data_IF_649268817752
#
_entry.id   IF_649268817752
#
_cell.length_a   1.000
_cell.length_b   1.000
_cell.length_c   1.000
_cell.angle_alpha   90.00
_cell.angle_beta   90.00
_cell.angle_gamma   90.00
#
_symmetry.space_group_name_H-M   'P 1'
#
loop_
_entity.id
_entity.type
_entity.pdbx_description
1 polymer ?
#
# COMPACT_ATOMS: atom_id res chain seq x y z
N UNK A 1 4.94 4.86 -16.67
CA UNK A 1 6.43 5.48 -15.93
C UNK A 1 5.99 5.09 -14.60
N UNK A 2 7.52 4.79 -13.51
CA UNK A 2 7.40 4.22 -11.71
C UNK A 2 6.93 5.22 -11.52
N UNK A 3 5.95 4.99 -10.52
CA UNK A 3 5.29 6.01 -9.62
C UNK A 3 6.52 6.55 -8.55
N UNK A 4 6.49 7.83 -7.84
CA UNK A 4 7.00 7.95 -6.90
C UNK A 4 6.80 6.87 -5.53
N UNK A 5 7.19 7.04 -4.51
CA UNK A 5 6.50 6.82 -3.26
C UNK A 5 5.49 6.88 -2.86
N UNK A 6 5.17 8.22 -2.61
CA UNK A 6 4.31 9.31 -2.09
C UNK A 6 3.21 9.23 -3.07
N UNK A 7 3.41 9.30 -4.59
CA UNK A 7 1.98 8.99 -5.41
C UNK A 7 1.54 7.54 -5.10
N UNK A 8 2.11 6.57 -4.86
CA UNK A 8 1.94 5.26 -4.88
C UNK A 8 0.67 5.07 -3.10
N UNK A 9 1.54 5.83 -1.67
CA UNK A 9 0.85 5.99 -0.70
C UNK A 9 -0.40 6.76 -0.98
N UNK A 10 -0.78 7.77 -2.11
CA UNK A 10 -1.68 8.48 -2.26
C UNK A 10 -2.46 7.21 -2.89
N UNK A 11 -2.32 6.80 -3.65
CA UNK A 11 -3.19 5.92 -4.21
C UNK A 11 -3.74 4.57 -4.01
N UNK A 12 -2.75 4.46 -2.55
CA UNK A 12 -3.42 3.43 -1.89
C UNK A 12 -4.35 3.55 -0.70
N UNK A 13 -4.10 4.96 -0.30
CA UNK A 13 -5.31 5.68 0.32
C UNK A 13 -6.61 5.63 -0.28
N UNK A 14 -6.30 6.13 -1.43
CA UNK A 14 -7.48 6.12 -1.87
C UNK A 14 -8.41 5.09 -2.38
N UNK A 15 -7.34 3.89 -2.94
CA UNK A 15 -8.21 2.28 -2.84
C UNK A 15 -8.71 1.92 -1.67
N UNK A 16 -8.59 2.17 -0.74
CA UNK A 16 -9.35 1.70 0.88
C UNK A 16 -10.59 2.88 1.22
N UNK A 17 -10.53 4.12 0.71
CA UNK A 17 -11.40 5.11 0.56
C UNK A 17 -12.44 4.70 -0.03
N UNK A 18 -12.12 4.51 -1.66
CA UNK A 18 -12.99 4.21 -2.51
C UNK A 18 -13.71 2.38 -2.08
N UNK A 19 -13.00 1.96 -1.41
CA UNK A 19 -13.43 0.38 -1.27
C UNK A 19 -14.65 0.53 0.22
N UNK A 20 -14.44 1.81 1.12
CA UNK A 20 -15.25 1.68 2.30
C UNK A 20 -14.24 0.90 3.09
N UNK A 21 -13.61 -0.11 2.96
CA UNK A 21 -12.41 -0.86 4.22
C UNK A 21 -11.29 -0.05 4.29
N UNK A 22 -11.17 -0.89 5.66
CA UNK A 22 -9.52 -0.21 6.19
C UNK A 22 -8.43 -0.94 6.41
N UNK A 23 -9.30 -2.03 5.62
CA UNK A 23 -7.93 -2.56 5.14
C UNK A 23 -7.94 -4.23 3.92
N UNK A 24 -7.12 -3.87 2.95
CA UNK A 24 -7.22 -4.63 2.02
C UNK A 24 -6.12 -5.20 1.23
N UNK A 25 -5.66 -6.85 0.77
CA UNK A 25 -4.97 -7.37 0.08
C UNK A 25 -5.24 -6.95 -0.96
N UNK A 26 -3.97 -7.21 -1.81
CA UNK A 26 -4.11 -6.77 -2.89
C UNK A 26 -2.64 -7.88 -3.93
N UNK A 27 -2.53 -8.17 -4.63
CA UNK A 27 -2.21 -9.57 -5.03
C UNK A 27 -0.65 -8.62 -5.96
N UNK A 28 0.11 -9.07 -5.85
CA UNK A 28 1.42 -8.44 -6.43
C UNK A 28 1.36 -7.79 -7.84
N UNK A 29 0.75 -8.60 -8.28
CA UNK A 29 -0.07 -7.97 -9.69
C UNK A 29 -0.64 -6.77 -10.18
N UNK A 30 -1.63 -7.04 -9.04
CA UNK A 30 -2.44 -5.69 -8.97
C UNK A 30 -1.34 -4.77 -8.47
N UNK A 31 -0.53 -4.81 -7.44
CA UNK A 31 0.17 -4.14 -6.62
C UNK A 31 1.46 -3.13 -7.48
N UNK A 32 2.07 -4.40 -9.00
CA UNK A 32 2.61 -3.36 -9.74
C UNK A 32 2.04 -2.43 -10.66
N UNK A 33 0.67 -2.57 -10.76
CA UNK A 33 0.09 -1.71 -11.43
C UNK A 33 -0.38 -0.76 -10.90
N UNK A 34 -0.60 -0.19 -9.85
CA UNK A 34 -0.51 0.76 -8.49
C UNK A 34 0.65 1.58 -8.64
N UNK A 35 2.09 0.63 -8.33
CA UNK A 35 3.19 1.49 -7.81
C UNK A 35 3.64 1.79 -9.89
N UNK A 36 3.56 1.59 -10.61
CA UNK A 36 3.67 1.79 -12.05
C UNK A 36 5.18 1.06 -12.67
N UNK A 37 5.44 -0.09 -11.52
CA UNK A 37 6.40 -0.58 -11.78
C UNK A 37 6.39 -2.14 -12.16
N UNK A 38 7.35 -2.48 -13.24
CA UNK A 38 7.34 -3.97 -13.66
C UNK A 38 7.78 -4.77 -12.75
N UNK A 39 9.19 -4.24 -11.63
CA UNK A 39 9.95 -4.46 -10.92
C UNK A 39 9.93 -3.43 -9.48
N UNK A 40 9.75 -4.16 -8.34
CA UNK A 40 9.97 -3.51 -7.44
C UNK A 40 11.28 -3.79 -6.63
N UNK A 41 12.05 -3.12 -6.54
CA UNK A 41 13.45 -3.33 -5.27
C UNK A 41 13.02 -3.80 -3.94
N UNK A 42 13.77 -4.16 -3.16
CA UNK A 42 13.43 -4.15 -1.49
C UNK A 42 13.86 -2.42 -0.93
N UNK A 43 14.36 -1.63 -1.81
CA UNK A 43 14.62 -0.48 -0.76
C UNK A 43 13.58 0.25 -1.15
N UNK A 44 12.87 -0.14 -2.22
CA UNK A 44 11.33 0.90 -2.29
C UNK A 44 10.13 0.45 -1.75
N UNK A 45 10.59 -0.95 -1.39
CA UNK A 45 9.37 -1.46 -0.34
C UNK A 45 9.72 -0.99 1.25
N UNK A 46 10.92 -0.60 1.74
CA UNK A 46 11.21 0.08 2.05
C UNK A 46 10.76 1.59 2.99
N UNK A 47 11.21 1.82 1.68
CA UNK A 47 10.80 3.50 1.65
C UNK A 47 9.37 3.45 1.34
N UNK A 48 8.66 2.72 0.99
CA UNK A 48 7.10 2.94 0.90
C UNK A 48 6.61 2.35 2.04
N UNK A 49 7.00 1.26 2.94
CA UNK A 49 6.37 0.69 3.88
C UNK A 49 6.41 2.26 5.35
N UNK A 50 8.32 2.90 5.04
CA UNK A 50 8.11 4.36 5.84
C UNK A 50 7.27 5.04 6.27
N UNK A 51 6.79 5.80 4.49
CA UNK A 51 6.29 6.87 3.93
C UNK A 51 4.55 6.45 4.14
N UNK A 52 4.42 5.57 4.25
CA UNK A 52 3.11 4.67 4.41
C UNK A 52 2.46 4.82 5.71
N UNK A 53 3.70 4.92 6.76
CA UNK A 53 3.52 5.29 8.38
C UNK A 53 3.37 6.42 8.69
N UNK A 54 4.01 6.86 8.26
CA UNK A 54 4.09 8.55 7.99
C UNK A 54 2.75 9.22 7.56
N UNK A 55 1.56 8.85 6.73
CA UNK A 55 0.88 8.79 6.22
C UNK A 55 -0.54 8.36 6.57
N UNK A 56 -0.21 7.21 7.98
CA UNK A 56 -1.35 6.54 8.96
C UNK A 56 -1.98 5.31 7.99
N UNK A 57 -1.27 5.34 7.32
CA UNK A 57 -0.96 3.77 6.11
C UNK A 57 -0.19 2.68 6.85
N UNK A 58 -0.48 1.21 7.04
CA UNK A 58 0.04 0.13 7.36
C UNK A 58 0.19 -0.86 5.92
N UNK A 59 1.67 -0.51 5.24
CA UNK A 59 2.18 -1.73 4.20
C UNK A 59 2.88 -2.67 4.72
N UNK A 60 2.29 -3.87 4.38
CA UNK A 60 3.61 -5.11 4.82
C UNK A 60 3.06 -6.14 3.43
N UNK A 61 4.23 -6.45 3.45
CA UNK A 61 4.53 -7.35 2.32
C UNK A 61 4.58 -8.82 2.27
N UNK A 62 3.59 -9.73 2.00
CA UNK A 62 3.68 -11.48 2.46
C UNK A 62 4.36 -11.93 1.50
N UNK A 63 4.57 -13.03 1.03
CA UNK A 63 4.93 -13.99 -0.02
C UNK A 63 3.78 -13.56 -1.34
N UNK A 64 2.38 -14.10 -1.25
CA UNK A 64 1.43 -13.88 -1.90
C UNK A 64 0.84 -12.34 -2.49
N UNK A 65 0.93 -11.84 -1.43
CA UNK A 65 -0.22 -10.19 -0.89
C UNK A 65 0.43 -9.65 -0.34
N UNK A 66 0.44 -8.71 -0.78
CA UNK A 66 1.02 -7.07 -0.08
C UNK A 66 -1.02 -6.52 0.67
N UNK A 67 -0.51 -6.69 2.14
CA UNK A 67 -1.47 -6.02 3.41
C UNK A 67 -1.00 -4.77 2.68
N UNK A 68 -2.64 -3.84 2.86
CA UNK A 68 -2.83 -2.59 3.62
C UNK A 68 -3.61 -2.13 3.73
N UNK A 69 -3.30 -1.50 5.06
CA UNK A 69 -4.28 -1.09 5.98
C UNK A 69 -4.15 0.81 6.60
N UNK A 70 -5.41 0.96 6.80
CA UNK A 70 -5.33 2.17 7.91
C UNK A 70 -4.43 2.37 9.49
N UNK A 71 -4.06 2.88 9.56
CA UNK A 71 -3.24 2.37 10.94
C UNK A 71 -3.66 3.29 12.30
N UNK A 72 -5.10 3.03 12.30
CA UNK A 72 -5.83 3.20 13.18
C UNK A 72 -6.64 1.89 14.09
N UNK A 73 -7.24 2.73 15.23
CA UNK A 73 -8.18 1.19 15.67
C UNK A 73 -9.59 1.26 14.34
N UNK A 74 -9.73 -0.01 14.13
CA UNK A 74 -10.88 -0.15 13.00
C UNK A 74 -11.39 -1.66 13.43
N UNK A 75 -11.32 -2.01 14.80
CA UNK A 75 -11.84 -3.16 15.55
C UNK A 75 -12.86 -2.99 15.56
N UNK A 76 -14.24 -3.98 15.86
CA UNK A 76 -15.63 -3.51 15.88
C UNK A 76 -15.80 -3.33 17.29
N UNK A 77 -16.54 -2.58 17.57
CA UNK A 77 -16.88 -2.28 19.05
C UNK A 77 -17.96 -2.56 19.64
#
# INVERSE_FOLDING_TARGET
MAKSVDSVVSDLRELLNKSGKDAATLTWKKFYVVAGRERIKDAFMEDLAKQAKAASLFVSYGNAVVLVAKDYDFSPV
#
